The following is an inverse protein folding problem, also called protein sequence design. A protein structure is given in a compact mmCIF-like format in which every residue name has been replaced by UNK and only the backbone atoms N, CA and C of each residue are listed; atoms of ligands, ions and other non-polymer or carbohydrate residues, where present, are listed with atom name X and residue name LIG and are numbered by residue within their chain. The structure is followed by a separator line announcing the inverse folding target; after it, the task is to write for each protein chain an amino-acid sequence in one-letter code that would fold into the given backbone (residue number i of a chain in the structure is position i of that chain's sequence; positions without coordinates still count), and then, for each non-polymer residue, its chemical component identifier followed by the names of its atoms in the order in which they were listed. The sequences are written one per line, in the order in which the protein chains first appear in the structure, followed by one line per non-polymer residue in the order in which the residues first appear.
data_IF_217974779947
#
_entry.id   IF_217974779947
#
_cell.length_a   1.000
_cell.length_b   1.000
_cell.length_c   1.000
_cell.angle_alpha   90.00
_cell.angle_beta   90.00
_cell.angle_gamma   90.00
#
_symmetry.space_group_name_H-M   'P 1'
#
loop_
_entity.id
_entity.type
_entity.pdbx_description
1 polymer ?
#
# COMPACT_ATOMS: atom_id res chain seq x y z
N UNK A 1 -21.62 -46.45 2.15
CA UNK A 1 -20.70 -45.62 0.89
C UNK A 1 -21.09 -44.42 1.26
N UNK A 2 -20.42 -43.54 1.86
CA UNK A 2 -20.58 -41.95 1.80
C UNK A 2 -20.04 -41.68 0.21
N UNK A 3 -20.99 -41.08 -0.30
CA UNK A 3 -20.60 -40.72 -1.87
C UNK A 3 -19.88 -38.99 -1.47
N UNK A 4 -18.79 -39.09 -1.41
CA UNK A 4 -17.55 -38.21 -1.71
C UNK A 4 -18.06 -36.95 -2.41
N UNK A 5 -19.00 -36.35 -2.01
CA UNK A 5 -19.49 -35.00 -2.52
C UNK A 5 -18.19 -34.32 -3.19
N UNK A 6 -17.60 -34.03 -4.21
CA UNK A 6 -16.62 -33.72 -5.04
C UNK A 6 -16.93 -32.19 -4.44
N UNK A 7 -16.77 -31.39 -3.38
CA UNK A 7 -16.95 -30.06 -3.61
C UNK A 7 -15.95 -29.10 -4.11
N UNK A 8 -16.69 -28.83 -5.80
CA UNK A 8 -16.18 -27.78 -6.24
C UNK A 8 -15.81 -26.67 -5.80
N UNK A 9 -14.73 -26.60 -6.19
CA UNK A 9 -13.65 -25.19 -6.03
C UNK A 9 -14.93 -23.68 -6.17
N UNK A 10 -15.51 -23.68 -5.02
CA UNK A 10 -16.22 -22.45 -4.78
C UNK A 10 -15.68 -21.31 -4.29
N UNK A 11 -14.34 -20.49 -4.75
CA UNK A 11 -13.71 -19.74 -4.43
C UNK A 11 -14.69 -18.43 -4.17
N UNK A 12 -15.28 -18.56 -3.27
CA UNK A 12 -16.38 -17.23 -3.39
C UNK A 12 -15.39 -15.87 -3.14
N UNK A 13 -15.88 -14.86 -4.22
CA UNK A 13 -15.01 -13.84 -3.79
C UNK A 13 -14.89 -13.47 -2.63
N UNK A 14 -13.62 -13.41 -2.74
CA UNK A 14 -12.34 -13.04 -1.59
C UNK A 14 -13.07 -11.76 -0.82
N UNK A 15 -13.52 -11.70 -0.16
CA UNK A 15 -13.77 -10.11 1.00
C UNK A 15 -12.74 -9.64 1.79
N UNK A 16 -12.49 -8.33 1.53
CA UNK A 16 -11.31 -7.74 2.34
C UNK A 16 -11.98 -6.77 3.22
N UNK A 17 -11.79 -6.95 4.49
CA UNK A 17 -12.51 -6.19 5.70
C UNK A 17 -10.90 -4.63 6.06
N UNK A 18 -11.71 -4.11 5.60
CA UNK A 18 -11.04 -2.38 5.62
C UNK A 18 -11.39 -1.12 7.04
N UNK A 19 -10.49 -1.31 7.87
CA UNK A 19 -10.46 0.40 8.31
C UNK A 19 -9.96 1.73 7.66
N UNK A 20 -11.16 2.62 7.23
CA UNK A 20 -10.70 3.63 6.65
C UNK A 20 -10.93 4.75 7.48
N UNK A 21 -10.52 5.67 7.33
CA UNK A 21 -11.18 7.19 7.99
C UNK A 21 -12.30 8.12 7.76
N UNK A 22 -13.66 8.46 8.25
CA UNK A 22 -14.44 8.45 7.98
C UNK A 22 -15.05 9.89 6.86
N UNK A 23 -13.67 10.75 6.62
CA UNK A 23 -13.83 11.89 5.68
C UNK A 23 -13.10 11.27 4.47
N UNK A 24 -12.53 10.14 4.38
CA UNK A 24 -12.76 9.51 2.72
C UNK A 24 -13.98 8.92 2.45
N UNK A 25 -14.81 8.45 2.83
CA UNK A 25 -16.35 8.42 2.33
C UNK A 25 -16.99 9.59 1.42
N UNK A 26 -16.48 11.45 1.93
CA UNK A 26 -17.06 12.37 1.26
C UNK A 26 -15.79 12.92 0.29
N UNK A 27 -14.65 12.36 0.30
CA UNK A 27 -13.69 12.25 -0.84
C UNK A 27 -14.11 11.83 -2.05
N UNK A 28 -14.31 10.05 -1.89
CA UNK A 28 -15.25 9.57 -3.20
C UNK A 28 -16.46 10.50 -3.35
N UNK A 29 -17.45 10.96 -2.62
CA UNK A 29 -18.64 12.04 -3.28
C UNK A 29 -18.04 12.88 -4.49
N UNK A 30 -17.09 13.86 -3.87
CA UNK A 30 -16.11 15.13 -4.52
C UNK A 30 -16.35 14.49 -6.10
N UNK A 31 -15.34 13.35 -6.53
CA UNK A 31 -14.95 12.91 -7.45
C UNK A 31 -15.33 11.73 -7.67
N UNK A 32 -16.00 11.11 -8.84
CA UNK A 32 -15.93 9.80 -9.19
C UNK A 32 -14.66 9.14 -9.14
N UNK A 33 -14.38 7.83 -8.35
CA UNK A 33 -13.36 7.30 -7.99
C UNK A 33 -12.04 8.41 -7.61
N UNK A 34 -12.33 9.28 -6.72
CA UNK A 34 -11.27 10.18 -6.11
C UNK A 34 -10.35 9.22 -5.42
N UNK A 35 -10.42 7.76 -4.87
CA UNK A 35 -9.87 7.22 -3.98
C UNK A 35 -9.22 5.62 -5.17
N UNK A 36 -7.59 5.79 -5.44
CA UNK A 36 -7.43 4.58 -5.88
C UNK A 36 -5.99 3.70 -4.92
N UNK A 37 -5.59 2.64 -5.48
CA UNK A 37 -5.08 2.04 -4.71
C UNK A 37 -4.00 1.78 -5.94
N UNK A 38 -2.99 1.94 -5.49
CA UNK A 38 -1.44 1.98 -5.71
C UNK A 38 -0.53 1.23 -5.41
N UNK A 39 0.42 0.65 -6.12
CA UNK A 39 1.57 -0.07 -5.44
C UNK A 39 2.90 0.98 -5.68
N UNK A 40 3.50 0.98 -4.49
CA UNK A 40 4.65 1.59 -4.11
C UNK A 40 5.46 0.88 -3.51
N UNK A 41 7.20 1.61 -3.32
CA UNK A 41 8.29 1.16 -2.77
C UNK A 41 8.23 1.64 -1.40
N UNK A 42 8.11 0.72 -0.06
CA UNK A 42 8.20 1.40 1.19
C UNK A 42 9.65 1.27 1.56
N UNK A 43 9.31 2.58 2.00
CA UNK A 43 10.76 3.80 2.10
C UNK A 43 11.79 2.95 2.95
N UNK A 44 11.49 2.18 3.95
CA UNK A 44 11.73 1.78 4.88
C UNK A 44 12.77 -0.33 4.54
N UNK A 45 12.06 -0.81 4.16
CA UNK A 45 11.70 -1.65 3.10
C UNK A 45 12.42 -2.30 2.13
N UNK A 46 12.25 -1.35 1.09
CA UNK A 46 12.64 -1.13 -0.51
C UNK A 46 11.61 -2.11 -1.18
N UNK A 47 11.12 -2.73 -0.62
CA UNK A 47 9.37 -4.00 -1.07
C UNK A 47 8.36 -3.07 -1.34
N UNK A 48 7.71 -3.65 -1.98
CA UNK A 48 6.44 -2.73 -2.93
C UNK A 48 5.29 -3.26 -1.92
N UNK A 49 4.91 -1.96 -1.15
CA UNK A 49 3.75 -2.06 -0.36
C UNK A 49 2.46 -1.10 -1.20
N UNK A 50 1.34 -1.70 -0.83
CA UNK A 50 0.16 -1.30 -1.39
C UNK A 50 -0.44 0.60 -0.69
N UNK A 51 -0.66 1.24 -1.03
CA UNK A 51 -0.76 2.58 -0.94
C UNK A 51 -2.63 2.94 -1.52
N UNK A 52 -3.06 3.41 -0.97
CA UNK A 52 -4.29 4.03 -1.43
C UNK A 52 -4.31 5.85 -1.12
N UNK A 53 -4.56 6.29 -2.16
CA UNK A 53 -4.03 7.61 -2.69
C UNK A 53 -5.73 8.33 -3.11
N UNK A 54 -5.53 9.79 -2.25
CA UNK A 54 -6.66 10.37 -2.77
C UNK A 54 -6.25 11.60 -3.12
N UNK A 55 -7.10 11.15 -4.50
CA UNK A 55 -6.91 12.62 -5.63
C UNK A 55 -7.64 13.54 -5.46
N UNK A 56 -8.23 13.65 -4.71
CA UNK A 56 -9.11 15.15 -4.47
C UNK A 56 -8.61 15.51 -3.24
N UNK A 57 -8.33 14.71 -2.22
CA UNK A 57 -7.12 15.92 -1.05
C UNK A 57 -5.29 15.81 -1.52
N UNK A 58 -5.05 14.86 -2.78
CA UNK A 58 -3.40 14.65 -2.61
C UNK A 58 -3.15 13.83 -1.50
N UNK A 59 -3.66 13.58 -0.63
CA UNK A 59 -3.65 12.56 0.83
C UNK A 59 -2.76 11.22 0.15
N UNK A 60 -2.27 10.53 1.12
CA UNK A 60 -1.70 9.53 1.11
C UNK A 60 -1.56 8.53 1.70
N UNK A 61 -2.32 7.06 2.04
CA UNK A 61 -2.01 5.94 2.85
C UNK A 61 -1.76 5.29 2.76
N UNK A 62 -0.84 4.42 3.96
CA UNK A 62 -0.43 3.35 3.47
C UNK A 62 -1.27 2.30 3.87
N UNK A 63 -1.37 0.88 3.25
CA UNK A 63 -2.76 -0.01 3.42
C UNK A 63 -1.99 -1.13 4.45
N UNK A 64 -2.17 -1.08 5.64
CA UNK A 64 -1.01 -2.13 6.45
C UNK A 64 -2.21 -3.39 6.44
N UNK A 65 -1.50 -4.59 6.62
CA UNK A 65 -2.56 -5.95 6.87
C UNK A 65 -2.23 -6.16 8.25
N UNK A 66 -3.27 -6.48 9.23
CA UNK A 66 -3.27 -7.02 10.59
C UNK A 66 -3.52 -8.38 9.87
N UNK A 67 -2.19 -9.34 10.58
CA UNK A 67 -3.00 -11.15 10.53
C UNK A 67 -2.44 -11.59 11.37
N UNK A 68 -3.45 -12.26 11.94
CA UNK A 68 -3.46 -13.27 13.10
C UNK A 68 -3.71 -14.70 12.88
N UNK A 69 -2.78 -15.35 13.69
CA UNK A 69 -2.85 -17.00 13.52
C UNK A 69 -4.66 -17.67 13.93
N UNK A 70 -5.13 -18.34 13.06
CA UNK A 70 -6.39 -18.71 13.85
C UNK A 70 -7.75 -18.24 13.63
N UNK A 71 -7.77 -16.73 13.23
CA UNK A 71 -8.75 -15.80 13.22
C UNK A 71 -9.75 -15.82 11.84
N UNK A 72 -11.11 -15.67 11.54
CA UNK A 72 -12.04 -15.83 10.51
C UNK A 72 -13.01 -14.86 10.90
N UNK A 73 -13.41 -13.75 9.82
CA UNK A 73 -14.56 -13.17 9.77
C UNK A 73 -15.82 -13.89 9.74
N UNK A 74 -17.05 -13.38 10.33
CA UNK A 74 -18.24 -13.95 9.88
C UNK A 74 -18.61 -12.24 9.60
N UNK A 75 -19.13 -12.47 8.26
CA UNK A 75 -19.72 -11.44 7.72
C UNK A 75 -20.70 -11.54 7.40
N UNK A 76 -21.91 -10.60 7.71
CA UNK A 76 -23.46 -10.88 7.44
C UNK A 76 -23.79 -12.70 7.72
N UNK A 77 -24.18 -12.93 6.27
CA UNK A 77 -24.21 -14.83 6.12
C UNK A 77 -23.05 -15.45 5.40
N UNK A 78 -21.53 -14.88 5.45
CA UNK A 78 -21.07 -15.11 4.95
C UNK A 78 -19.18 -15.33 5.50
N UNK A 79 -18.93 -16.26 5.62
CA UNK A 79 -17.56 -16.61 6.40
C UNK A 79 -16.03 -16.41 5.43
N UNK A 80 -15.28 -15.11 5.61
CA UNK A 80 -14.45 -15.23 5.35
C UNK A 80 -13.19 -15.78 6.22
N UNK A 81 -12.28 -16.25 5.56
CA UNK A 81 -11.03 -17.06 6.60
C UNK A 81 -10.14 -16.30 6.13
N UNK A 82 -9.13 -16.49 7.21
CA UNK A 82 -8.23 -16.02 7.39
C UNK A 82 -7.69 -14.71 8.35
N UNK A 83 -8.92 -13.69 8.59
CA UNK A 83 -9.21 -12.99 9.39
C UNK A 83 -8.24 -11.39 9.37
N UNK A 84 -8.00 -11.42 8.03
CA UNK A 84 -7.21 -10.51 7.59
C UNK A 84 -7.77 -8.79 8.08
N UNK A 85 -7.13 -7.98 8.61
CA UNK A 85 -7.91 -6.69 8.72
C UNK A 85 -6.50 -5.45 7.93
N UNK A 86 -7.27 -5.13 7.09
CA UNK A 86 -6.36 -4.25 6.51
C UNK A 86 -6.57 -2.06 7.47
N UNK A 87 -5.88 -1.78 7.30
CA UNK A 87 -5.70 -0.36 8.16
C UNK A 87 -5.13 0.59 6.38
N UNK A 88 -6.11 1.76 6.55
CA UNK A 88 -5.49 2.65 5.43
C UNK A 88 -4.93 3.94 6.67
N UNK A 89 -3.56 3.99 7.26
CA UNK A 89 -2.81 4.76 7.83
C UNK A 89 -2.17 5.77 6.95
N UNK A 90 -2.69 7.05 7.22
CA UNK A 90 -2.28 8.22 6.78
C UNK A 90 -0.87 8.29 6.79
N UNK A 91 0.28 8.17 5.26
CA UNK A 91 1.78 8.46 5.54
C UNK A 91 2.15 9.88 5.17
N UNK A 92 3.05 10.27 5.36
CA UNK A 92 4.04 11.75 5.01
C UNK A 92 4.38 11.69 3.44
N UNK A 93 4.54 12.01 2.44
CA UNK A 93 4.86 11.46 1.37
C UNK A 93 6.01 12.11 1.30
N UNK A 94 6.53 12.71 2.19
CA UNK A 94 8.14 12.93 2.53
C UNK A 94 8.80 11.76 2.88
N UNK A 95 8.17 10.80 3.45
CA UNK A 95 9.21 9.69 3.21
C UNK A 95 9.24 8.60 2.53
N UNK A 96 8.46 8.64 1.02
CA UNK A 96 8.76 8.50 -0.25
C UNK A 96 9.84 8.98 -1.28
N UNK A 97 9.66 10.25 -1.08
CA UNK A 97 10.72 11.24 -1.37
C UNK A 97 11.93 11.02 -1.19
N UNK A 98 12.38 11.07 0.37
CA UNK A 98 13.27 10.82 1.07
C UNK A 98 14.21 9.61 0.32
N UNK A 99 13.22 8.36 0.18
CA UNK A 99 13.92 7.30 -0.32
C UNK A 99 14.33 7.04 -1.82
N UNK A 100 13.39 7.71 -2.91
CA UNK A 100 13.88 8.34 -4.03
C UNK A 100 15.42 8.76 -4.23
N UNK A 101 15.27 10.26 -3.12
CA UNK A 101 16.68 10.88 -3.06
C UNK A 101 17.69 10.42 -3.00
N UNK A 102 17.40 9.58 -1.75
CA UNK A 102 18.72 8.67 -0.81
C UNK A 102 18.95 7.45 -2.16
N UNK A 103 18.27 6.70 -3.07
CA UNK A 103 18.43 6.05 -3.91
C UNK A 103 18.90 7.13 -4.74
N UNK A 104 18.72 8.00 -5.49
CA UNK A 104 19.42 8.91 -6.81
C UNK A 104 20.64 9.04 -6.43
N UNK A 105 21.26 9.56 -4.79
CA UNK A 105 22.22 10.41 -4.58
C UNK A 105 23.41 8.95 -4.72
N UNK A 106 23.20 7.81 -4.60
CA UNK A 106 23.83 6.34 -4.15
C UNK A 106 24.07 6.52 -6.03
N UNK A 107 23.26 6.14 -7.11
CA UNK A 107 23.55 6.76 -8.02
C UNK A 107 24.11 8.02 -8.53
N UNK A 108 23.74 9.32 -8.10
CA UNK A 108 24.34 10.35 -8.10
C UNK A 108 26.18 10.53 -8.08
N UNK A 109 26.65 9.95 -8.53
CA UNK A 109 28.16 9.92 -8.76
C UNK A 109 28.70 11.03 -9.46
N UNK A 110 27.85 11.65 -9.91
CA UNK A 110 28.24 12.99 -11.58
C UNK A 110 28.06 14.39 -11.00
N UNK A 111 27.71 14.46 -9.61
CA UNK A 111 27.90 15.67 -9.28
C UNK A 111 29.56 16.13 -8.49
N UNK A 112 30.86 15.74 -9.00
CA UNK A 112 31.63 15.96 -8.63
C UNK A 112 31.47 17.12 -9.89
N UNK A 113 31.67 18.13 -9.69
CA UNK A 113 32.47 19.29 -10.57
C UNK A 113 33.59 18.73 -10.69
N UNK A 114 34.10 18.81 -12.40
CA UNK A 114 35.42 18.96 -12.84
C UNK A 114 35.69 20.08 -12.76
N UNK A 115 36.45 20.47 -11.54
CA UNK A 115 37.28 21.94 -11.19
C UNK A 115 38.79 20.86 -11.08
N UNK A 116 39.20 21.21 -12.43
CA UNK A 116 40.51 20.39 -12.42
C UNK A 116 41.89 20.85 -11.77
N UNK A 117 42.59 19.96 -11.41
CA UNK A 117 43.93 20.10 -10.47
C UNK A 117 44.82 21.71 -11.51
N UNK A 118 44.51 23.40 -10.82
CA UNK A 118 45.28 23.93 -10.65
C UNK A 118 46.43 23.79 -10.35
N UNK A 119 47.79 22.89 -10.55
CA UNK A 119 48.83 22.94 -10.72
C UNK A 119 49.52 24.75 -10.47
N UNK A 120 49.68 24.55 -9.14
CA UNK A 120 50.23 25.95 -8.71
C UNK A 120 51.69 25.78 -9.76
N UNK A 121 52.51 26.97 -9.34
CA UNK A 121 54.37 27.07 -10.09
C UNK A 121 54.87 26.85 -8.97
#
# INVERSE_FOLDING_TARGET
MAAGVDCGDGVGARQHVFLVSEYLKDASKKMKNGLMFVKLVNPCSGEGAIYLFNMCLQQLFEVKVFKEKHHSWFINQSVQSGGLLHFATPVDPLFLLLHYLIKADKEIKFLKPPFGEVSAP
#
